data_IF_063331605183
#
_entry.id   IF_063331605183
#
_cell.length_a   1.000
_cell.length_b   1.000
_cell.length_c   1.000
_cell.angle_alpha   90.00
_cell.angle_beta   90.00
_cell.angle_gamma   90.00
#
_symmetry.space_group_name_H-M   'P 1'
#
loop_
_entity.id
_entity.type
_entity.pdbx_description
1 polymer ?
#
# COMPACT_ATOMS: atom_id res chain seq x y z
N UNK A 1 19.13 70.35 11.77
CA UNK A 1 17.88 70.66 12.14
C UNK A 1 16.78 69.86 12.03
N UNK A 2 15.93 69.31 12.54
CA UNK A 2 14.65 68.72 12.98
C UNK A 2 13.65 69.14 11.78
N UNK A 3 13.48 68.55 10.66
CA UNK A 3 11.59 68.66 9.84
C UNK A 3 11.20 67.03 10.28
N UNK A 4 10.11 66.82 10.77
CA UNK A 4 9.29 65.84 11.29
C UNK A 4 7.86 66.54 10.13
N UNK A 5 6.90 65.41 9.78
CA UNK A 5 5.59 65.58 9.03
C UNK A 5 5.47 65.90 8.07
N UNK A 6 4.79 64.80 7.07
CA UNK A 6 3.44 64.43 7.53
C UNK A 6 3.20 62.79 6.92
N UNK A 7 2.53 62.03 7.37
CA UNK A 7 2.16 61.13 6.98
C UNK A 7 1.22 60.82 6.16
N UNK A 8 0.90 59.99 4.93
CA UNK A 8 -0.05 60.30 3.98
C UNK A 8 -0.84 59.13 3.97
N UNK A 9 -2.33 58.43 3.95
CA UNK A 9 -2.24 56.95 4.00
C UNK A 9 -3.00 56.97 2.72
N UNK A 10 -3.10 55.91 2.10
CA UNK A 10 -3.86 55.83 0.97
C UNK A 10 -3.39 54.52 0.31
N UNK A 11 -4.24 53.49 -0.62
CA UNK A 11 -4.37 52.24 0.31
C UNK A 11 -3.64 51.56 0.00
N UNK A 12 -3.80 49.91 0.44
CA UNK A 12 -3.75 48.80 0.31
C UNK A 12 -3.66 48.46 -1.37
N UNK A 13 -2.50 48.21 -1.80
CA UNK A 13 -2.65 47.34 -2.99
C UNK A 13 -2.90 45.89 -2.49
N UNK A 14 -3.56 45.52 -2.46
CA UNK A 14 -4.56 44.35 -2.15
C UNK A 14 -3.12 43.40 -2.56
N UNK A 15 -2.92 42.28 -1.82
CA UNK A 15 -1.75 41.20 -2.03
C UNK A 15 -2.16 40.47 -2.91
N UNK A 16 -1.97 39.66 -4.22
CA UNK A 16 -2.34 39.49 -5.20
C UNK A 16 -2.24 38.11 -4.24
N UNK A 17 -2.97 36.71 -4.40
CA UNK A 17 -3.46 35.64 -3.12
C UNK A 17 -2.26 35.07 -4.16
N UNK A 18 -0.92 34.88 -2.83
CA UNK A 18 -0.17 34.39 -3.07
C UNK A 18 -0.67 32.64 -3.81
N UNK A 19 -0.67 32.11 -5.36
CA UNK A 19 -1.06 31.27 -5.70
C UNK A 19 -0.11 30.37 -5.46
N UNK A 20 -0.23 28.99 -3.83
CA UNK A 20 0.40 28.13 -3.74
C UNK A 20 -0.15 27.15 -5.15
N UNK A 21 0.45 27.01 -5.72
CA UNK A 21 0.25 25.92 -6.69
C UNK A 21 0.99 24.50 -6.22
N UNK A 22 -0.21 23.57 -5.80
CA UNK A 22 0.07 22.25 -5.28
C UNK A 22 0.79 21.56 -6.49
N UNK A 23 1.88 21.74 -7.03
CA UNK A 23 2.64 20.89 -7.93
C UNK A 23 2.75 19.69 -7.39
N UNK A 24 1.75 18.32 -7.49
CA UNK A 24 1.69 17.36 -7.35
C UNK A 24 3.25 16.67 -8.02
N UNK A 25 3.98 16.67 -7.49
CA UNK A 25 5.23 16.01 -8.21
C UNK A 25 5.09 14.34 -8.53
N UNK A 26 4.50 14.11 -9.59
CA UNK A 26 4.69 12.26 -9.25
C UNK A 26 5.55 12.15 -9.50
N UNK A 27 6.01 11.38 -7.92
CA UNK A 27 7.19 10.62 -7.42
C UNK A 27 7.24 9.64 -8.30
N UNK A 28 8.19 9.35 -9.48
CA UNK A 28 7.87 8.23 -10.41
C UNK A 28 8.36 7.23 -9.63
N UNK A 29 7.61 5.97 -9.36
CA UNK A 29 8.84 5.27 -8.64
C UNK A 29 9.92 4.45 -8.79
N UNK A 30 11.07 4.44 -8.51
CA UNK A 30 12.01 3.92 -9.61
C UNK A 30 11.84 2.34 -10.14
N UNK A 31 12.21 3.09 -11.79
CA UNK A 31 11.52 2.01 -12.86
C UNK A 31 12.38 1.14 -12.30
N UNK A 32 12.26 -0.11 -11.55
CA UNK A 32 12.63 -1.61 -11.59
C UNK A 32 12.57 -2.63 -13.02
N UNK A 33 14.15 -3.10 -13.33
CA UNK A 33 13.69 -4.47 -14.80
C UNK A 33 12.96 -4.59 -14.24
N UNK A 34 11.76 -5.22 -15.12
CA UNK A 34 10.97 -6.00 -14.97
C UNK A 34 11.63 -7.78 -14.32
N UNK A 35 13.08 -7.93 -15.16
CA UNK A 35 13.80 -8.68 -14.14
C UNK A 35 13.95 -9.08 -12.69
N UNK A 36 14.08 -7.56 -12.28
CA UNK A 36 13.98 -7.31 -11.25
C UNK A 36 13.00 -7.72 -10.18
N UNK A 37 12.02 -7.26 -10.97
CA UNK A 37 10.14 -7.40 -10.25
C UNK A 37 10.14 -9.22 -10.14
N UNK A 38 9.76 -9.58 -11.16
CA UNK A 38 9.90 -10.77 -11.35
C UNK A 38 10.82 -11.91 -10.18
N UNK A 39 12.15 -11.37 -9.94
CA UNK A 39 12.67 -12.04 -9.39
C UNK A 39 12.37 -11.87 -7.59
N UNK A 40 11.75 -10.10 -7.57
CA UNK A 40 11.10 -10.27 -6.10
C UNK A 40 9.86 -11.18 -6.27
N UNK A 41 9.14 -11.11 -6.65
CA UNK A 41 7.94 -11.84 -7.00
C UNK A 41 8.45 -13.20 -6.51
N UNK A 42 8.93 -13.97 -7.39
CA UNK A 42 9.47 -15.45 -6.95
C UNK A 42 9.80 -15.74 -5.37
N UNK A 43 10.18 -14.92 -5.10
CA UNK A 43 11.45 -14.71 -3.78
C UNK A 43 10.31 -14.81 -2.90
N UNK A 44 9.26 -13.75 -3.28
CA UNK A 44 8.51 -13.46 -2.07
C UNK A 44 7.06 -14.82 -1.81
N UNK A 45 7.00 -15.00 -3.47
CA UNK A 45 5.92 -16.29 -3.63
C UNK A 45 6.49 -17.77 -3.01
N UNK A 46 7.35 -17.84 -2.94
CA UNK A 46 8.47 -18.99 -2.34
C UNK A 46 8.25 -18.79 -1.03
N UNK A 47 8.57 -17.84 -0.51
CA UNK A 47 8.47 -18.21 0.82
C UNK A 47 6.95 -18.31 1.68
N UNK A 48 5.91 -17.58 0.71
CA UNK A 48 4.48 -18.10 1.40
C UNK A 48 4.42 -19.26 1.47
N UNK A 49 4.88 -19.86 0.03
CA UNK A 49 4.68 -21.03 -0.04
C UNK A 49 4.82 -22.03 0.79
N UNK A 50 6.22 -22.13 1.48
CA UNK A 50 6.51 -22.75 2.34
C UNK A 50 6.25 -22.61 3.87
N UNK A 51 5.46 -21.55 4.22
CA UNK A 51 4.64 -21.02 5.44
C UNK A 51 3.28 -21.86 5.40
N UNK A 52 2.66 -21.56 3.90
CA UNK A 52 1.24 -22.26 3.44
C UNK A 52 1.66 -23.91 3.87
N UNK A 53 2.05 -24.69 3.37
CA UNK A 53 2.44 -25.96 3.07
C UNK A 53 3.29 -26.85 4.92
N UNK A 54 3.67 -25.48 5.79
CA UNK A 54 3.71 -26.34 6.86
C UNK A 54 2.18 -26.28 7.52
N UNK A 55 1.48 -25.32 7.22
CA UNK A 55 0.65 -24.60 7.88
C UNK A 55 -0.86 -25.94 6.93
N UNK A 56 -0.87 -26.18 6.28
CA UNK A 56 -1.52 -27.31 5.75
C UNK A 56 -1.46 -28.27 6.12
N UNK A 57 -0.01 -29.08 6.73
CA UNK A 57 0.15 -30.30 7.08
C UNK A 57 -0.23 -30.29 8.48
N UNK A 58 -0.37 -29.26 9.01
CA UNK A 58 -0.64 -29.03 10.65
C UNK A 58 -2.13 -28.96 10.70
N UNK A 59 -3.15 -28.43 9.59
CA UNK A 59 -4.42 -28.37 9.14
C UNK A 59 -4.87 -30.03 8.89
N UNK A 60 -5.92 -30.03 10.11
CA UNK A 60 -6.58 -31.15 9.92
C UNK A 60 -8.44 -30.84 9.54
N UNK A 61 -8.80 -31.11 8.06
CA UNK A 61 -9.91 -30.63 8.01
C UNK A 61 -10.49 -31.91 7.85
N UNK A 62 -11.86 -31.66 8.44
CA UNK A 62 -12.72 -33.01 8.86
C UNK A 62 -14.11 -32.58 8.71
N UNK A 63 -14.63 -33.54 8.25
CA UNK A 63 -16.90 -33.42 8.02
C UNK A 63 -16.82 -34.03 9.31
N UNK A 64 -18.01 -33.59 9.48
CA UNK A 64 -18.98 -34.03 10.92
C UNK A 64 -20.71 -34.04 10.34
N UNK A 65 -20.86 -35.08 10.65
CA UNK A 65 -22.49 -35.40 10.24
C UNK A 65 -23.72 -35.17 11.50
N UNK A 66 -24.46 -35.12 10.94
CA UNK A 66 -25.74 -34.49 11.55
C UNK A 66 -25.51 -35.30 13.24
N UNK A 67 -25.47 -36.31 13.28
CA UNK A 67 -25.06 -36.97 14.61
C UNK A 67 -23.81 -36.67 15.57
N UNK A 68 -22.51 -36.06 14.54
CA UNK A 68 -21.68 -35.82 15.16
C UNK A 68 -20.56 -36.59 15.02
N UNK A 69 -20.67 -37.16 14.36
CA UNK A 69 -19.08 -38.45 13.35
C UNK A 69 -18.88 -37.80 12.46
N UNK A 70 -17.42 -38.20 12.42
CA UNK A 70 -16.55 -37.92 11.84
C UNK A 70 -16.50 -38.95 10.24
N UNK A 71 -16.56 -37.83 9.42
CA UNK A 71 -16.45 -38.00 8.07
C UNK A 71 -15.37 -38.10 7.38
N UNK A 72 -14.52 -38.83 6.34
CA UNK A 72 -13.40 -38.69 5.54
C UNK A 72 -13.93 -37.77 4.44
N UNK A 73 -12.97 -37.01 4.27
CA UNK A 73 -13.27 -36.31 3.10
C UNK A 73 -11.95 -36.71 2.14
N UNK A 74 -12.41 -37.08 0.91
CA UNK A 74 -11.31 -37.20 -0.15
C UNK A 74 -10.78 -36.11 -0.67
N UNK A 75 -9.44 -35.76 -0.12
CA UNK A 75 -8.97 -33.74 -0.61
C UNK A 75 -8.74 -34.42 -2.03
N UNK A 76 -8.38 -35.83 -2.19
CA UNK A 76 -7.70 -35.82 -3.55
C UNK A 76 -8.32 -35.58 -4.70
N UNK A 77 -8.76 -34.57 -5.41
CA UNK A 77 -9.10 -34.72 -6.81
C UNK A 77 -7.72 -35.65 -7.62
N UNK A 78 -8.20 -36.42 -8.25
CA UNK A 78 -7.20 -36.71 -9.01
C UNK A 78 -7.05 -36.02 -10.07
N UNK A 79 -5.68 -35.38 -10.02
CA UNK A 79 -4.89 -34.38 -11.13
C UNK A 79 -3.73 -34.01 -11.04
#
# INVERSE_FOLDING_TARGET
MFVNLKKTMLPHSKTLPEYKSDIVINQEEPQVSPSKKLKGAYINERSRLEVTEVELNRSKVVMVDQDGNLIRVPFLSEH
#
